data_IF_201243564713
#
_entry.id   IF_201243564713
#
_cell.length_a   1.000
_cell.length_b   1.000
_cell.length_c   1.000
_cell.angle_alpha   90.00
_cell.angle_beta   90.00
_cell.angle_gamma   90.00
#
_symmetry.space_group_name_H-M   'P 1'
#
loop_
_entity.id
_entity.type
_entity.pdbx_description
1 polymer ?
#
# COMPACT_ATOMS: atom_id res chain seq x y z
N UNK A 1 -22.18 -26.24 30.28
CA UNK A 1 -22.46 -24.84 29.89
C UNK A 1 -20.89 -23.80 29.81
N UNK A 2 -20.17 -24.40 30.82
CA UNK A 2 -18.66 -23.53 30.23
C UNK A 2 -17.87 -23.55 28.85
N UNK A 3 -17.66 -24.96 28.70
CA UNK A 3 -17.19 -24.75 26.92
C UNK A 3 -18.09 -23.64 26.10
N UNK A 4 -19.05 -23.98 25.71
CA UNK A 4 -20.56 -22.70 24.83
C UNK A 4 -19.70 -21.54 24.52
N UNK A 5 -19.27 -21.20 26.64
CA UNK A 5 -19.26 -19.43 26.79
C UNK A 5 -18.00 -19.75 26.01
N UNK A 6 -16.62 -20.51 26.19
CA UNK A 6 -15.39 -20.19 26.40
C UNK A 6 -15.74 -20.08 24.15
N UNK A 7 -16.12 -20.99 23.52
CA UNK A 7 -16.94 -20.96 22.45
C UNK A 7 -16.90 -19.40 21.34
N UNK A 8 -18.07 -19.28 22.49
CA UNK A 8 -18.50 -17.96 22.01
C UNK A 8 -17.52 -17.09 22.15
N UNK A 9 -16.88 -16.71 22.91
CA UNK A 9 -15.89 -15.72 23.33
C UNK A 9 -14.49 -16.00 22.29
N UNK A 10 -14.39 -17.18 21.74
CA UNK A 10 -13.46 -17.31 20.80
C UNK A 10 -13.73 -16.58 19.57
N UNK A 11 -14.86 -17.02 19.61
CA UNK A 11 -16.36 -16.41 17.89
C UNK A 11 -16.03 -15.19 17.95
N UNK A 12 -15.93 -14.58 18.93
CA UNK A 12 -16.65 -12.97 19.17
C UNK A 12 -15.18 -12.12 19.16
N UNK A 13 -13.33 -12.76 19.36
CA UNK A 13 -12.54 -12.29 18.85
C UNK A 13 -12.16 -12.78 17.44
N UNK A 14 -12.79 -13.32 16.88
CA UNK A 14 -12.83 -13.40 15.60
C UNK A 14 -13.92 -12.22 14.38
N UNK A 15 -13.93 -10.97 15.04
CA UNK A 15 -14.09 -9.88 14.55
C UNK A 15 -12.98 -10.08 13.34
N UNK A 16 -13.37 -10.57 12.04
CA UNK A 16 -12.71 -10.65 10.92
C UNK A 16 -11.76 -9.46 10.40
N UNK A 17 -10.67 -9.71 10.83
CA UNK A 17 -9.61 -8.71 10.03
C UNK A 17 -10.61 -8.33 8.16
N UNK A 18 -11.23 -7.28 8.26
CA UNK A 18 -11.83 -7.25 7.36
C UNK A 18 -10.76 -6.77 6.47
N UNK A 19 -10.41 -7.74 5.43
CA UNK A 19 -9.23 -7.68 4.08
C UNK A 19 -10.35 -7.25 2.86
N UNK A 20 -10.24 -6.01 3.03
CA UNK A 20 -10.71 -5.26 1.83
C UNK A 20 -9.56 -5.05 0.51
N UNK A 21 -8.59 -5.52 0.54
CA UNK A 21 -7.14 -6.05 -0.24
C UNK A 21 -6.80 -7.40 -0.48
N UNK A 22 -8.20 -8.33 -0.31
CA UNK A 22 -7.80 -9.78 -0.87
C UNK A 22 -7.36 -10.04 -1.86
N UNK A 23 -6.78 -9.66 -3.30
CA UNK A 23 -6.97 -9.78 -3.83
C UNK A 23 -5.22 -9.71 -4.29
N UNK A 24 -4.45 -10.38 -5.22
CA UNK A 24 -3.11 -10.76 -5.46
C UNK A 24 -2.51 -9.55 -6.52
N UNK A 25 -3.95 -8.73 -7.54
CA UNK A 25 -3.57 -7.34 -8.14
C UNK A 25 -4.46 -6.26 -7.51
N UNK A 26 -3.61 -5.15 -7.34
CA UNK A 26 -4.66 -3.95 -7.18
C UNK A 26 -4.20 -2.96 -8.44
N UNK A 27 -5.73 -2.90 -9.02
CA UNK A 27 -5.82 -1.77 -9.77
C UNK A 27 -5.97 -0.44 -9.12
N UNK A 28 -5.26 0.81 -10.33
CA UNK A 28 -4.78 2.07 -10.00
C UNK A 28 -5.52 2.86 -11.32
N UNK A 29 -6.24 3.75 -10.87
CA UNK A 29 -5.86 5.87 -11.98
C UNK A 29 -5.71 6.68 -10.92
N UNK A 30 -5.19 8.13 -11.80
CA UNK A 30 -4.35 8.93 -11.17
C UNK A 30 -5.33 9.88 -11.57
N UNK A 31 -6.16 10.34 -11.37
CA UNK A 31 -7.47 11.03 -11.49
C UNK A 31 -7.07 12.66 -11.90
N UNK A 32 -5.75 13.37 -11.06
CA UNK A 32 -5.07 14.40 -11.21
C UNK A 32 -4.07 14.03 -10.43
N UNK A 33 -2.53 15.22 -10.12
CA UNK A 33 -1.58 15.13 -9.61
C UNK A 33 -1.49 14.61 -8.18
N UNK A 34 -2.12 14.77 -8.16
CA UNK A 34 -2.17 14.47 -6.15
C UNK A 34 -3.33 13.62 -5.49
N UNK A 35 -4.20 13.02 -6.09
CA UNK A 35 -4.88 11.70 -5.79
C UNK A 35 -4.68 10.62 -7.23
N UNK A 36 -4.52 9.14 -6.37
CA UNK A 36 -4.58 8.08 -6.62
C UNK A 36 -5.79 7.27 -5.89
N UNK A 37 -6.28 6.55 -7.20
CA UNK A 37 -7.51 6.15 -6.83
C UNK A 37 -7.04 4.16 -7.00
N UNK A 38 -7.23 3.15 -5.89
CA UNK A 38 -7.30 2.28 -5.92
C UNK A 38 -8.84 1.17 -5.68
N UNK A 39 -8.58 0.13 -7.07
CA UNK A 39 -9.60 -1.07 -6.46
C UNK A 39 -8.91 -2.45 -6.80
N UNK A 40 -9.34 -3.39 -5.98
CA UNK A 40 -8.76 -4.58 -6.04
C UNK A 40 -10.02 -5.58 -6.70
N UNK A 41 -11.27 -5.29 -7.30
CA UNK A 41 -12.05 -5.80 -8.55
C UNK A 41 -13.18 -5.04 -8.55
N UNK A 42 -13.64 -5.18 -10.04
CA UNK A 42 -14.26 -4.41 -10.73
C UNK A 42 -16.11 -3.87 -9.54
N UNK A 43 -16.10 -4.30 -8.47
CA UNK A 43 -16.72 -3.54 -7.16
C UNK A 43 -16.50 -2.14 -6.97
N UNK A 44 -17.67 -1.05 -7.45
CA UNK A 44 -17.06 0.09 -6.75
C UNK A 44 -16.52 0.68 -5.17
N UNK A 45 -16.08 -0.12 -4.52
CA UNK A 45 -15.23 0.44 -3.56
C UNK A 45 -13.71 1.20 -3.87
N UNK A 46 -13.54 2.01 -3.46
CA UNK A 46 -11.87 2.54 -4.01
C UNK A 46 -11.30 3.05 -2.87
N UNK A 47 -10.56 3.06 -2.82
CA UNK A 47 -9.44 3.70 -1.22
C UNK A 47 -8.53 4.49 -1.63
N UNK A 48 -9.17 5.80 -1.40
CA UNK A 48 -7.97 7.34 -2.02
C UNK A 48 -6.56 7.38 -1.66
N UNK A 49 -5.86 7.54 -2.30
CA UNK A 49 -4.52 8.08 -1.82
C UNK A 49 -4.20 9.42 -2.23
N UNK A 50 -4.04 10.13 -1.19
CA UNK A 50 -3.53 11.66 -1.25
C UNK A 50 -1.97 11.30 -1.67
N UNK A 51 -1.34 11.65 -2.65
CA UNK A 51 -0.15 11.31 -3.05
C UNK A 51 0.88 13.08 -2.52
N UNK A 52 0.09 13.90 -2.63
CA UNK A 52 0.91 15.22 -2.04
C UNK A 52 0.95 14.69 -0.81
N UNK A 53 0.40 14.51 0.05
CA UNK A 53 0.35 14.65 1.62
C UNK A 53 0.76 12.95 2.25
N UNK A 54 1.31 12.12 1.36
CA UNK A 54 1.49 11.02 1.95
C UNK A 54 0.20 10.36 2.79
N UNK A 55 -0.98 11.12 2.44
CA UNK A 55 -2.61 10.33 3.37
C UNK A 55 -2.78 9.43 2.58
N UNK A 56 -3.15 8.01 3.48
CA UNK A 56 -4.35 7.25 2.69
C UNK A 56 -5.21 7.33 3.73
N UNK A 57 -6.76 7.32 3.43
CA UNK A 57 -8.08 7.33 3.98
C UNK A 57 -8.80 6.40 3.59
N UNK A 58 -9.18 5.21 4.01
CA UNK A 58 -10.05 4.82 3.62
C UNK A 58 -11.35 4.08 5.00
N UNK A 59 -12.26 3.54 4.90
CA UNK A 59 -13.34 2.95 5.79
C UNK A 59 -12.43 2.21 7.04
N UNK A 60 -11.61 1.77 7.11
CA UNK A 60 -10.75 0.40 7.57
C UNK A 60 -9.33 1.36 8.39
N UNK A 61 -8.59 2.48 7.07
CA UNK A 61 -6.89 2.26 7.81
C UNK A 61 -7.33 4.01 7.70
N UNK A 62 -6.25 4.43 8.30
CA UNK A 62 -5.77 6.08 7.59
C UNK A 62 -4.23 6.26 8.26
N UNK A 63 -3.79 6.73 7.28
CA UNK A 63 -2.26 6.52 7.44
C UNK A 63 -1.94 8.39 7.21
N UNK A 64 -1.66 9.29 8.69
CA UNK A 64 -1.34 10.33 8.57
C UNK A 64 -0.51 10.53 9.01
N UNK A 65 0.99 11.38 9.07
CA UNK A 65 2.08 11.82 10.15
C UNK A 65 3.01 10.94 10.73
N UNK A 66 3.08 9.87 9.73
CA UNK A 66 3.85 9.16 9.68
C UNK A 66 3.49 7.82 10.76
N UNK A 67 1.93 8.16 11.41
CA UNK A 67 1.04 6.65 12.00
C UNK A 67 0.26 6.28 11.11
N UNK A 68 -0.19 5.37 11.45
CA UNK A 68 -1.47 4.01 11.31
C UNK A 68 -1.95 3.71 12.16
N UNK A 69 -3.73 4.20 12.03
CA UNK A 69 -4.65 3.58 12.49
C UNK A 69 -5.52 3.28 12.02
N UNK A 70 -6.10 2.22 12.47
CA UNK A 70 -7.26 1.50 12.15
C UNK A 70 -8.84 2.32 12.43
N UNK A 71 -9.78 2.26 11.83
CA UNK A 71 -10.95 2.68 11.93
C UNK A 71 -11.90 1.85 12.36
N UNK A 72 -12.91 1.75 13.43
CA UNK A 72 -13.64 1.14 13.77
C UNK A 72 -15.20 1.74 14.09
N UNK A 73 -16.00 1.70 13.53
CA UNK A 73 -17.36 2.58 13.43
C UNK A 73 -17.09 4.55 13.68
N UNK A 74 -16.68 4.43 14.52
CA UNK A 74 -16.12 6.10 15.26
C UNK A 74 -15.22 6.20 15.96
N UNK A 75 -14.16 4.80 16.41
CA UNK A 75 -13.02 4.96 16.87
C UNK A 75 -12.06 5.31 16.12
N UNK A 76 -10.81 5.75 16.22
CA UNK A 76 -9.60 5.60 15.47
C UNK A 76 -8.81 4.89 16.62
N UNK A 77 -7.57 3.76 16.36
CA UNK A 77 -6.78 3.18 17.35
C UNK A 77 -5.64 3.04 16.56
N UNK A 78 -4.24 3.68 17.40
CA UNK A 78 -3.09 3.25 16.68
C UNK A 78 -2.24 1.84 16.30
N UNK A 79 -2.64 1.62 15.46
CA UNK A 79 -1.87 0.15 15.25
C UNK A 79 -0.16 -0.06 14.61
N UNK A 80 0.49 1.38 14.18
CA UNK A 80 1.34 1.04 13.78
C UNK A 80 2.49 2.93 12.93
N UNK A 81 3.25 2.58 12.78
CA UNK A 81 4.24 3.74 12.34
C UNK A 81 4.83 3.30 11.19
N UNK A 82 5.08 4.34 10.54
CA UNK A 82 6.06 3.81 9.09
C UNK A 82 7.06 5.09 8.66
N UNK A 83 8.12 5.08 8.16
CA UNK A 83 8.96 5.91 7.28
C UNK A 83 9.62 5.65 6.19
N UNK A 84 10.14 6.67 5.53
CA UNK A 84 10.12 6.02 3.69
C UNK A 84 10.63 4.53 3.87
N UNK A 85 11.57 3.89 4.63
CA UNK A 85 12.05 2.03 4.38
C UNK A 85 11.19 1.42 4.97
N UNK A 86 10.45 1.89 6.32
CA UNK A 86 10.24 0.84 7.37
C UNK A 86 9.14 0.88 7.67
N UNK A 87 8.30 0.09 7.93
CA UNK A 87 7.24 0.16 8.21
C UNK A 87 6.62 -1.19 10.03
N UNK A 88 5.91 -0.39 11.13
CA UNK A 88 6.32 -0.68 12.43
C UNK A 88 5.01 -0.88 12.81
N UNK A 89 4.42 -2.48 12.25
CA UNK A 89 2.92 -3.09 12.95
C UNK A 89 3.12 -4.18 14.12
N UNK A 90 2.40 -4.83 14.79
CA UNK A 90 2.94 -5.90 15.83
C UNK A 90 4.50 -6.72 15.08
N UNK A 91 5.30 -6.24 13.71
CA UNK A 91 6.53 -6.91 13.47
C UNK A 91 7.33 -5.95 12.88
N UNK A 92 7.86 -5.95 12.62
CA UNK A 92 8.72 -4.78 11.89
C UNK A 92 9.06 -5.38 10.19
N UNK A 93 8.70 -4.76 9.18
CA UNK A 93 9.03 -4.62 8.08
C UNK A 93 10.43 -3.86 7.21
N UNK A 94 11.01 -4.33 6.41
CA UNK A 94 11.47 -3.90 5.80
C UNK A 94 11.95 -3.58 4.34
N UNK A 95 11.62 -2.47 3.71
CA UNK A 95 10.94 -1.94 2.01
C UNK A 95 12.36 -1.88 1.68
N UNK A 96 13.03 -2.63 0.21
CA UNK A 96 13.85 -2.45 -0.56
C UNK A 96 13.48 -2.59 -2.08
N UNK A 97 14.71 -1.87 -2.82
CA UNK A 97 14.42 -1.63 -3.97
C UNK A 97 15.36 -2.54 -4.73
N UNK A 98 15.43 -3.78 -5.51
CA UNK A 98 16.03 -4.69 -6.06
C UNK A 98 16.51 -4.59 -7.34
N UNK A 99 15.69 -3.83 -7.36
CA UNK A 99 15.38 -3.75 -8.92
C UNK A 99 14.52 -2.22 -9.47
N UNK A 100 15.27 -2.01 -10.82
CA UNK A 100 13.93 -1.37 -11.57
C UNK A 100 12.78 -1.77 -11.85
N UNK A 101 11.79 -1.16 -11.08
CA UNK A 101 9.87 -1.34 -11.22
C UNK A 101 9.55 -3.20 -10.37
N UNK A 102 10.87 -3.46 -9.42
CA UNK A 102 10.40 -4.19 -8.61
C UNK A 102 10.98 -3.62 -6.71
N UNK A 103 9.26 -3.91 -6.31
CA UNK A 103 9.73 -3.59 -4.83
C UNK A 103 9.74 -5.21 -4.21
N UNK A 104 10.67 -4.82 -2.96
CA UNK A 104 10.38 -6.29 -2.18
C UNK A 104 10.29 -5.73 -0.62
N UNK A 105 9.12 -6.33 0.38
CA UNK A 105 9.19 -6.31 1.75
C UNK A 105 9.91 -7.41 2.46
N UNK A 106 10.64 -6.87 3.75
CA UNK A 106 11.11 -8.60 4.03
C UNK A 106 10.23 -8.24 5.63
N UNK A 107 9.60 -9.22 6.18
CA UNK A 107 9.80 -9.51 7.90
C UNK A 107 10.97 -9.02 8.35
N UNK A 108 11.52 -8.37 9.21
CA UNK A 108 12.49 -8.43 9.67
C UNK A 108 13.31 -9.67 10.38
N UNK A 109 12.46 -10.13 11.38
CA UNK A 109 12.70 -11.68 12.47
C UNK A 109 12.66 -12.56 11.46
N UNK A 110 12.01 -12.86 11.05
CA UNK A 110 11.48 -14.22 9.85
C UNK A 110 12.09 -14.41 9.05
N UNK A 111 12.89 -13.11 8.06
CA UNK A 111 13.56 -12.79 7.05
C UNK A 111 12.64 -13.35 5.46
N UNK A 112 11.18 -13.23 5.57
CA UNK A 112 10.35 -13.98 4.54
C UNK A 112 10.10 -12.39 4.13
N UNK A 113 9.87 -12.80 2.75
CA UNK A 113 10.06 -11.22 1.84
C UNK A 113 8.44 -11.97 0.91
N UNK A 114 8.10 -10.83 0.32
CA UNK A 114 6.92 -10.35 -0.68
C UNK A 114 7.38 -9.48 -1.67
N UNK A 115 7.49 -9.83 -2.89
CA UNK A 115 7.97 -8.92 -3.94
C UNK A 115 6.37 -8.28 -4.61
N UNK A 116 6.60 -6.79 -4.95
CA UNK A 116 5.74 -6.14 -5.74
C UNK A 116 6.45 -5.52 -7.20
N UNK A 117 5.59 -5.63 -7.76
CA UNK A 117 5.44 -4.74 -9.32
C UNK A 117 4.88 -4.42 -9.79
N UNK A 118 5.06 -2.94 -10.58
CA UNK A 118 3.75 -2.00 -11.04
C UNK A 118 4.09 -2.17 -12.30
N UNK A 119 2.43 -1.94 -13.18
CA UNK A 119 2.51 -2.80 -14.23
C UNK A 119 1.55 -1.31 -15.01
N UNK A 120 1.92 -0.64 -15.48
CA UNK A 120 1.07 0.43 -16.08
C UNK A 120 -0.10 0.63 -14.82
N UNK A 121 -1.05 0.06 -15.12
CA UNK A 121 -2.51 1.06 -13.97
C UNK A 121 -2.63 -0.19 -13.18
N UNK A 122 -1.76 -1.11 -13.00
CA UNK A 122 -1.95 -1.53 -12.10
C UNK A 122 -0.43 -2.77 -10.63
N UNK A 123 -1.21 -2.73 -9.71
CA UNK A 123 0.01 -3.48 -8.75
C UNK A 123 0.24 -5.05 -8.66
N UNK A 124 1.14 -5.55 -8.61
CA UNK A 124 1.10 -7.43 -8.54
C UNK A 124 1.93 -7.64 -7.69
N UNK A 125 1.09 -8.35 -6.03
CA UNK A 125 1.80 -8.29 -5.11
C UNK A 125 2.38 -10.26 -5.34
N UNK A 126 3.34 -10.40 -5.32
CA UNK A 126 3.84 -11.97 -5.19
C UNK A 126 4.56 -12.50 -3.67
N UNK A 127 3.42 -12.53 -2.92
CA UNK A 127 3.58 -13.08 -1.39
C UNK A 127 3.77 -14.52 -0.93
N UNK A 128 4.27 -15.24 -1.68
CA UNK A 128 4.55 -16.79 -1.19
C UNK A 128 4.61 -17.01 0.37
N UNK A 129 4.75 -15.78 1.07
CA UNK A 129 4.81 -16.19 2.78
C UNK A 129 3.40 -15.90 3.54
N UNK A 130 2.60 -15.26 2.88
CA UNK A 130 1.32 -14.81 3.33
C UNK A 130 1.41 -13.56 4.11
N UNK A 131 2.58 -12.49 4.48
CA UNK A 131 3.04 -11.93 5.43
C UNK A 131 2.77 -9.98 4.84
N UNK A 132 1.48 -10.00 3.75
CA UNK A 132 1.08 -8.82 3.29
C UNK A 132 -0.06 -9.22 3.70
N UNK A 133 -0.51 -8.12 4.68
CA UNK A 133 -1.34 -7.83 5.35
C UNK A 133 -2.06 -6.04 4.29
N UNK A 134 -3.38 -6.17 4.76
CA UNK A 134 -4.36 -4.47 4.08
C UNK A 134 -3.40 -3.34 3.94
N UNK A 135 -3.11 -3.24 5.65
CA UNK A 135 -2.23 -2.38 5.97
C UNK A 135 -1.23 -2.17 4.91
N UNK A 136 0.16 -3.39 4.65
CA UNK A 136 0.57 -3.36 4.26
C UNK A 136 0.79 -3.50 2.41
N UNK A 137 -0.37 -3.89 2.16
CA UNK A 137 -0.79 -3.68 0.44
C UNK A 137 -0.48 -2.26 0.10
N UNK A 138 -1.56 -1.33 1.18
CA UNK A 138 -2.15 -0.04 1.19
C UNK A 138 -0.78 0.48 1.07
N UNK A 139 0.16 0.46 1.61
CA UNK A 139 1.35 1.26 2.08
C UNK A 139 2.73 0.76 0.90
N UNK A 140 2.34 -0.32 0.66
CA UNK A 140 3.63 -0.21 -1.00
C UNK A 140 2.64 -0.12 -2.06
N UNK A 141 1.62 0.08 -2.06
CA UNK A 141 1.03 0.76 -3.29
C UNK A 141 0.97 2.21 -3.65
N UNK A 142 1.05 3.00 -2.31
CA UNK A 142 1.33 4.21 -2.05
C UNK A 142 3.25 4.44 -3.04
N UNK A 143 3.86 3.78 -2.15
CA UNK A 143 5.43 3.48 -2.57
C UNK A 143 5.80 3.49 -4.54
N UNK A 144 4.40 2.06 -4.73
CA UNK A 144 4.23 1.91 -6.09
C UNK A 144 4.23 3.07 -7.03
N UNK A 145 2.89 3.93 -6.82
CA UNK A 145 2.55 4.72 -7.07
C UNK A 145 3.28 6.06 -7.24
N UNK A 146 3.82 6.56 -6.44
CA UNK A 146 4.84 7.73 -6.16
C UNK A 146 6.37 7.00 -7.12
N UNK A 147 6.58 6.19 -7.34
CA UNK A 147 7.77 5.74 -7.89
C UNK A 147 7.59 5.78 -9.55
N UNK A 148 6.39 5.46 -10.03
CA UNK A 148 5.95 5.53 -11.34
C UNK A 148 5.64 6.81 -11.65
N UNK A 149 5.29 8.22 -10.64
CA UNK A 149 5.06 9.09 -11.38
C UNK A 149 6.69 10.25 -11.15
N UNK A 150 7.13 9.83 -10.46
CA UNK A 150 8.76 10.33 -10.24
C UNK A 150 9.31 9.99 -11.53
N UNK A 151 8.77 8.68 -12.21
CA UNK A 151 9.65 8.27 -13.16
C UNK A 151 9.12 8.94 -14.78
N UNK A 152 8.05 9.37 -14.70
CA UNK A 152 7.30 9.62 -16.27
C UNK A 152 7.46 11.43 -15.78
N UNK A 153 8.09 11.78 -14.36
CA UNK A 153 8.42 13.17 -14.65
C UNK A 153 9.53 13.14 -14.75
N UNK A 154 10.41 12.32 -14.61
CA UNK A 154 12.09 12.21 -15.08
C UNK A 154 12.15 11.64 -16.77
N UNK A 155 11.43 11.31 -17.39
CA UNK A 155 11.44 10.62 -18.59
C UNK A 155 10.81 11.89 -19.36
N UNK A 156 9.29 12.42 -18.81
CA UNK A 156 8.72 13.95 -19.62
C UNK A 156 10.25 14.65 -19.35
N UNK A 157 11.01 15.26 -18.30
CA UNK A 157 11.93 16.27 -18.11
C UNK A 157 13.21 15.82 -19.07
N UNK A 158 13.69 14.49 -19.54
CA UNK A 158 14.53 14.20 -20.02
C UNK A 158 13.90 14.28 -21.76
N UNK A 159 12.93 14.10 -21.98
CA UNK A 159 12.28 14.62 -23.91
C UNK A 159 12.32 15.50 -23.75
N UNK A 160 11.75 16.24 -23.13
CA UNK A 160 12.06 18.31 -23.18
C UNK A 160 13.30 19.00 -23.72
N UNK A 161 14.17 18.19 -22.37
CA UNK A 161 15.72 18.24 -22.72
C UNK A 161 16.31 18.54 -23.95
N UNK A 162 15.81 16.96 -25.03
CA UNK A 162 16.20 16.58 -25.93
C UNK A 162 15.66 17.13 -27.17
N UNK A 163 14.44 17.87 -27.20
CA UNK A 163 13.94 18.58 -27.51
C UNK A 163 14.27 20.00 -27.89
N UNK A 164 14.53 20.22 -26.59
CA UNK A 164 15.15 21.70 -27.09
C UNK A 164 16.21 21.84 -26.92
N UNK A 165 17.14 21.31 -27.24
CA UNK A 165 19.05 21.15 -27.59
C UNK A 165 18.64 20.79 -28.93
N UNK A 166 17.73 20.45 -29.73
CA UNK A 166 17.43 19.88 -30.88
C UNK A 166 16.79 21.40 -31.71
N UNK A 167 15.93 21.75 -30.77
CA UNK A 167 15.68 23.03 -31.66
C UNK A 167 16.38 24.05 -31.78
N UNK A 168 17.58 24.41 -31.30
CA UNK A 168 18.79 25.56 -30.92
C UNK A 168 19.48 25.36 -32.09
N UNK A 169 19.81 24.32 -33.22
CA UNK A 169 20.78 24.11 -34.20
C UNK A 169 19.74 24.97 -35.58
#
# INVERSE_FOLDING_TARGET
>A
MKPLLTLILLLSFSLGNAQYLQNDTIYFDIPNDTLARLWDSHDYNHTDIDLKNRRIINDYYVFEDDVIFAVDDSLSFEIGSYDKNNLYLEKQYKFSKPLFNRLEITEVESKKSAKVRTKADHIIFEDPHHILTDVIKLWLSEKCIRRLLNREEAEGFISEILIGVGTSF
#
